data_IF_342904108804
#
_entry.id   IF_342904108804
#
_cell.length_a   1.000
_cell.length_b   1.000
_cell.length_c   1.000
_cell.angle_alpha   90.00
_cell.angle_beta   90.00
_cell.angle_gamma   90.00
#
_symmetry.space_group_name_H-M   'P 1'
#
loop_
_entity.id
_entity.type
_entity.pdbx_description
1 polymer ?
#
# COMPACT_ATOMS: atom_id res chain seq x y z
N UNK A 1 -14.47 -2.48 7.15
CA UNK A 1 -13.96 -1.39 7.49
C UNK A 1 -13.05 -1.80 8.93
N UNK A 2 -13.27 -3.01 9.21
CA UNK A 2 -12.50 -3.65 10.56
C UNK A 2 -13.48 -3.08 11.98
N UNK A 3 -14.39 -2.39 11.28
CA UNK A 3 -15.30 -2.37 12.78
C UNK A 3 -16.64 -3.07 13.01
N UNK A 4 -17.00 -3.35 13.97
CA UNK A 4 -18.07 -4.39 14.08
C UNK A 4 -19.00 -4.21 13.44
N UNK A 5 -19.97 -2.67 13.37
CA UNK A 5 -21.17 -2.41 12.74
C UNK A 5 -20.86 -2.56 11.33
N UNK A 6 -19.81 -3.02 10.90
CA UNK A 6 -19.57 -3.15 9.28
C UNK A 6 -19.34 -4.85 8.48
N UNK A 7 -19.41 -5.52 10.03
CA UNK A 7 -18.96 -6.94 9.32
C UNK A 7 -19.53 -7.67 8.24
N UNK A 8 -20.98 -7.67 8.79
CA UNK A 8 -21.69 -8.73 7.80
C UNK A 8 -22.36 -7.90 6.67
N UNK A 9 -21.46 -6.49 6.10
CA UNK A 9 -21.98 -5.82 5.15
C UNK A 9 -21.25 -6.33 3.81
N UNK A 10 -21.94 -6.67 2.75
CA UNK A 10 -21.70 -6.79 1.76
C UNK A 10 -21.83 -5.73 0.25
N UNK A 11 -21.22 -4.67 -0.20
CA UNK A 11 -21.57 -4.30 -0.94
C UNK A 11 -21.42 -4.81 -3.01
N UNK A 12 -22.63 -4.62 -3.13
CA UNK A 12 -22.73 -5.09 -4.57
C UNK A 12 -21.93 -4.32 -5.36
N UNK A 13 -20.85 -3.85 -5.42
CA UNK A 13 -19.90 -3.21 -6.28
C UNK A 13 -18.65 -3.77 -6.00
N UNK A 14 -18.11 -4.20 -6.91
CA UNK A 14 -16.50 -4.16 -7.28
C UNK A 14 -15.33 -3.08 -7.61
N UNK A 15 -14.92 -2.81 -6.93
CA UNK A 15 -14.10 -1.69 -6.79
C UNK A 15 -12.73 -1.79 -8.42
N UNK A 16 -12.69 -0.88 -8.75
CA UNK A 16 -11.83 -0.89 -10.20
C UNK A 16 -10.74 -1.29 -10.11
N UNK A 17 -10.11 -1.02 -9.25
CA UNK A 17 -8.38 -1.53 -8.67
C UNK A 17 -9.04 -3.12 -8.94
N UNK A 18 -9.61 -3.89 -8.04
CA UNK A 18 -9.72 -5.03 -8.14
C UNK A 18 -10.37 -5.88 -9.56
N UNK A 19 -11.08 -4.91 -10.30
CA UNK A 19 -11.34 -5.33 -11.61
C UNK A 19 -10.56 -5.60 -12.62
N UNK A 20 -9.61 -4.61 -12.84
CA UNK A 20 -9.02 -4.46 -13.31
C UNK A 20 -7.68 -5.58 -13.25
N UNK A 21 -7.33 -5.58 -12.01
CA UNK A 21 -6.34 -6.98 -11.64
C UNK A 21 -6.85 -8.45 -11.72
N UNK A 22 -7.93 -8.45 -11.79
CA UNK A 22 -9.06 -9.23 -12.17
C UNK A 22 -8.43 -9.93 -13.93
N UNK A 23 -8.82 -8.42 -14.46
CA UNK A 23 -8.93 -8.66 -16.16
C UNK A 23 -7.23 -8.86 -16.72
N UNK A 24 -6.31 -8.58 -16.24
CA UNK A 24 -4.86 -8.88 -15.48
C UNK A 24 -4.69 -10.12 -15.63
N UNK A 25 -5.62 -11.05 -15.03
CA UNK A 25 -4.88 -12.42 -14.78
C UNK A 25 -5.03 -12.60 -13.11
N UNK A 26 -4.98 -11.95 -12.34
CA UNK A 26 -4.84 -12.03 -10.92
C UNK A 26 -6.24 -12.63 -10.46
N UNK A 27 -6.13 -13.81 -9.51
CA UNK A 27 -7.01 -14.40 -8.65
C UNK A 27 -7.40 -13.32 -7.50
N UNK A 28 -8.38 -13.27 -6.81
CA UNK A 28 -8.83 -12.48 -5.48
C UNK A 28 -9.04 -13.94 -4.63
N UNK A 29 -7.94 -14.03 -3.54
CA UNK A 29 -8.24 -15.26 -2.78
C UNK A 29 -8.57 -14.92 -1.72
N UNK A 30 -8.84 -13.83 -0.97
CA UNK A 30 -9.09 -13.06 0.42
C UNK A 30 -9.59 -11.93 0.17
N UNK A 31 -10.40 -11.34 1.52
CA UNK A 31 -10.45 -10.25 1.94
C UNK A 31 -9.48 -9.87 3.05
N UNK A 32 -8.69 -9.37 3.72
CA UNK A 32 -7.99 -9.07 4.89
C UNK A 32 -7.80 -8.18 5.79
N UNK A 33 -7.43 -8.36 6.81
CA UNK A 33 -8.01 -7.28 8.12
C UNK A 33 -7.50 -5.98 7.88
N UNK A 34 -8.27 -5.09 8.42
CA UNK A 34 -7.63 -4.44 8.02
C UNK A 34 -8.44 -3.06 9.72
N UNK A 35 -7.83 -1.87 10.01
CA UNK A 35 -7.66 -1.39 11.17
C UNK A 35 -9.17 -0.67 11.24
N UNK A 36 -9.41 -0.98 12.26
CA UNK A 36 -11.64 0.13 12.22
C UNK A 36 -11.26 1.45 12.25
N UNK A 37 -12.09 1.64 10.99
CA UNK A 37 -12.54 3.18 10.69
C UNK A 37 -10.92 3.37 10.33
N UNK A 38 -10.10 2.78 9.38
CA UNK A 38 -9.01 3.02 8.91
C UNK A 38 -7.79 3.65 9.99
N UNK A 39 -7.71 3.15 10.93
CA UNK A 39 -7.13 3.38 12.17
C UNK A 39 -6.53 2.45 13.01
N UNK A 40 -4.72 2.17 13.05
CA UNK A 40 -4.26 0.94 13.20
C UNK A 40 -4.34 -0.59 12.74
N UNK A 41 -3.94 -1.17 13.87
CA UNK A 41 -4.23 -2.78 13.46
C UNK A 41 -5.58 -3.28 14.26
N UNK A 42 -6.34 -2.98 15.24
CA UNK A 42 -7.25 -3.41 16.04
C UNK A 42 -8.64 -3.56 14.83
N UNK A 43 -9.17 -4.51 14.94
CA UNK A 43 -10.37 -4.82 13.89
C UNK A 43 -11.49 -5.53 14.81
N UNK A 44 -12.75 -5.78 14.33
CA UNK A 44 -13.60 -6.98 15.05
C UNK A 44 -13.00 -8.34 15.50
N UNK A 45 -11.91 -8.95 14.58
CA UNK A 45 -11.40 -10.36 14.82
C UNK A 45 -10.19 -9.88 16.03
N UNK A 46 -10.04 -8.96 16.27
CA UNK A 46 -9.06 -8.61 16.87
C UNK A 46 -7.82 -7.98 16.92
N UNK A 47 -6.67 -8.10 16.97
CA UNK A 47 -5.42 -7.37 16.23
C UNK A 47 -4.85 -8.19 15.28
N UNK A 48 -3.97 -7.54 14.22
CA UNK A 48 -3.16 -7.88 13.34
C UNK A 48 -2.00 -7.68 13.78
N UNK A 49 -1.46 -9.06 13.30
CA UNK A 49 -0.10 -9.02 14.15
C UNK A 49 1.12 -8.96 12.97
N UNK A 50 2.38 -8.50 13.51
CA UNK A 50 3.61 -8.59 12.27
C UNK A 50 4.25 -9.80 12.60
N UNK A 51 4.07 -10.63 11.39
CA UNK A 51 4.84 -11.69 11.76
C UNK A 51 6.30 -12.06 11.77
N UNK A 52 6.77 -10.89 11.81
CA UNK A 52 8.23 -11.61 12.61
C UNK A 52 8.57 -10.67 13.92
N UNK A 53 7.30 -10.46 14.49
CA UNK A 53 7.07 -9.81 15.86
C UNK A 53 6.17 -10.40 16.26
N UNK A 54 5.54 -11.45 16.53
CA UNK A 54 4.16 -11.80 17.31
C UNK A 54 3.32 -10.94 18.24
N UNK A 55 4.28 -10.43 18.75
CA UNK A 55 4.70 -9.64 20.28
C UNK A 55 3.77 -8.06 19.80
N UNK A 56 4.60 -7.37 18.62
CA UNK A 56 3.55 -6.75 18.00
C UNK A 56 2.59 -6.51 17.40
N UNK A 57 1.98 -5.35 16.59
CA UNK A 57 0.85 -5.34 15.80
C UNK A 57 1.37 -4.99 14.58
N UNK A 58 0.96 -5.52 13.72
CA UNK A 58 1.37 -4.95 12.35
C UNK A 58 1.54 -3.32 12.11
N UNK A 59 0.75 -2.59 12.70
CA UNK A 59 0.17 -1.11 12.33
C UNK A 59 -0.67 -1.44 11.41
N UNK A 60 -0.73 0.26 10.63
CA UNK A 60 -2.27 -0.27 9.94
C UNK A 60 -1.86 1.27 8.82
N UNK A 61 -3.70 1.08 8.68
CA UNK A 61 -4.94 0.66 8.52
C UNK A 61 -4.67 -0.79 7.61
N UNK A 62 -4.02 -0.67 6.57
CA UNK A 62 -3.72 -2.11 5.31
C UNK A 62 -3.05 -3.19 6.54
N UNK A 63 -3.22 -3.97 7.59
CA UNK A 63 -2.91 -4.73 8.64
C UNK A 63 -2.78 -5.53 8.25
N UNK A 64 -3.85 -6.41 7.23
CA UNK A 64 -3.78 -7.46 7.06
C UNK A 64 -3.37 -7.75 5.57
N UNK A 65 -2.90 -6.58 4.57
CA UNK A 65 -2.46 -6.57 3.56
C UNK A 65 -1.00 -6.48 3.51
N UNK A 66 -0.31 -6.01 4.85
CA UNK A 66 1.18 -6.18 5.24
C UNK A 66 1.63 -7.18 5.84
N UNK A 67 0.55 -7.73 6.61
CA UNK A 67 1.13 -8.72 7.49
C UNK A 67 1.47 -10.40 6.54
N UNK A 68 0.45 -10.34 5.67
CA UNK A 68 -0.09 -11.75 4.94
C UNK A 68 1.01 -11.61 3.97
N UNK A 69 1.35 -10.61 2.96
CA UNK A 69 2.62 -10.71 2.07
C UNK A 69 3.73 -10.87 2.88
N UNK A 70 3.97 -10.19 4.19
CA UNK A 70 5.73 -10.49 5.22
C UNK A 70 5.09 -12.29 5.64
N UNK A 71 4.14 -12.65 6.13
CA UNK A 71 3.92 -14.20 6.02
C UNK A 71 4.25 -14.44 4.65
N UNK A 72 4.57 -14.33 3.34
CA UNK A 72 4.69 -15.42 2.47
C UNK A 72 2.65 -15.70 2.23
N UNK A 73 2.23 -15.42 2.79
CA UNK A 73 0.81 -15.85 1.80
C UNK A 73 0.23 -15.68 0.91
N UNK A 74 0.82 -14.47 0.24
CA UNK A 74 0.38 -13.69 -1.11
C UNK A 74 1.52 -13.41 -1.49
N UNK A 75 1.74 -12.81 -2.90
CA UNK A 75 2.59 -12.13 -3.60
C UNK A 75 2.51 -10.75 -3.44
N UNK A 76 1.01 -10.69 -3.44
CA UNK A 76 0.91 -9.27 -3.36
C UNK A 76 -0.58 -8.87 -2.41
N UNK A 77 -0.82 -7.78 -1.84
CA UNK A 77 -2.25 -7.32 -1.40
C UNK A 77 -2.39 -6.23 -1.79
N UNK A 78 -3.77 -5.23 -1.74
CA UNK A 78 -4.29 -3.87 -1.74
C UNK A 78 -4.03 -3.14 -0.36
N UNK A 79 -3.89 -2.18 -0.16
CA UNK A 79 -3.94 -1.12 0.37
C UNK A 79 -4.28 0.12 0.33
N UNK A 80 -4.96 0.97 1.15
CA UNK A 80 -5.87 2.15 1.40
C UNK A 80 -4.76 3.08 2.06
N UNK A 81 -4.60 4.34 1.44
CA UNK A 81 -4.04 5.75 2.22
C UNK A 81 -4.39 6.72 1.97
N UNK A 82 -5.10 7.53 3.36
CA UNK A 82 -5.24 8.32 3.79
C UNK A 82 -3.46 9.23 4.14
N UNK A 83 -3.49 8.97 5.39
CA UNK A 83 -2.27 9.08 5.55
C UNK A 83 -1.28 8.06 6.49
N UNK A 84 -0.50 7.77 5.66
CA UNK A 84 0.42 6.58 6.71
C UNK A 84 0.42 4.90 6.48
N UNK A 85 -1.04 4.85 5.60
CA UNK A 85 -2.28 3.56 5.82
C UNK A 85 -1.25 2.30 5.09
N UNK A 86 -0.69 2.83 3.99
CA UNK A 86 0.05 1.42 2.99
C UNK A 86 1.85 1.51 4.11
N UNK A 87 2.01 2.94 4.17
CA UNK A 87 3.66 3.01 4.23
C UNK A 87 3.59 2.71 5.49
N UNK A 88 2.96 2.64 6.97
CA UNK A 88 3.11 2.99 8.01
C UNK A 88 3.03 0.60 8.21
N UNK A 89 2.19 -0.03 7.83
CA UNK A 89 2.01 -1.19 7.80
C UNK A 89 3.45 -2.22 7.17
N UNK A 90 3.77 -1.15 6.20
CA UNK A 90 4.90 -2.08 5.21
C UNK A 90 6.19 -1.81 5.72
N UNK A 91 6.53 -0.89 6.76
CA UNK A 91 7.60 -0.12 7.63
C UNK A 91 7.47 -1.16 8.56
N UNK A 92 6.79 -1.82 9.12
CA UNK A 92 6.45 -2.33 10.20
C UNK A 92 6.66 -3.60 10.04
N UNK A 93 6.16 -4.52 9.07
CA UNK A 93 6.38 -5.80 8.89
C UNK A 93 7.41 -6.29 7.88
N UNK A 94 8.19 -5.21 7.33
CA UNK A 94 9.46 -5.14 6.50
C UNK A 94 9.24 -5.50 4.88
N UNK A 95 8.37 -5.05 4.60
CA UNK A 95 7.62 -5.57 3.17
C UNK A 95 7.26 -4.05 2.07
N UNK A 96 7.89 -3.79 0.58
CA UNK A 96 7.36 -2.98 -0.15
C UNK A 96 5.88 -2.30 -0.05
N UNK A 97 5.61 -1.29 0.17
CA UNK A 97 4.19 -0.97 -0.49
C UNK A 97 4.68 0.40 -1.64
N UNK A 98 3.76 0.72 -1.97
CA UNK A 98 3.84 1.57 -3.65
C UNK A 98 2.23 2.71 -2.67
N UNK A 99 2.36 3.47 -2.03
CA UNK A 99 1.48 4.96 -2.29
C UNK A 99 1.62 5.66 -3.24
N UNK A 100 0.84 5.84 -4.43
CA UNK A 100 0.44 6.37 -5.48
C UNK A 100 0.68 7.82 -5.33
N UNK A 101 0.83 8.77 -5.94
CA UNK A 101 0.05 10.08 -6.18
C UNK A 101 -1.57 9.84 -6.36
N UNK A 102 -2.17 10.57 -5.52
CA UNK A 102 -3.52 11.26 -5.55
C UNK A 102 -3.79 11.19 -6.90
N UNK A 103 -5.09 10.37 -7.00
CA UNK A 103 -6.10 10.35 -8.78
C UNK A 103 -5.18 9.32 -9.66
N UNK A 104 -4.06 8.57 -9.37
CA UNK A 104 -3.50 7.86 -10.10
C UNK A 104 -4.12 6.46 -10.34
N UNK A 105 -4.62 6.19 -9.50
CA UNK A 105 -5.90 4.88 -9.20
C UNK A 105 -7.08 5.24 -8.81
N UNK A 106 -7.98 4.87 -9.81
CA UNK A 106 -9.71 4.92 -9.23
C UNK A 106 -9.53 4.49 -7.77
N UNK A 107 -10.86 5.12 -6.93
CA UNK A 107 -11.28 4.81 -5.86
C UNK A 107 -12.56 4.29 -5.98
N UNK A 108 -13.18 4.68 -6.96
CA UNK A 108 -14.59 3.78 -7.25
C UNK A 108 -14.53 2.35 -6.58
N UNK A 109 -15.69 2.08 -5.48
CA UNK A 109 -15.70 0.74 -4.79
C UNK A 109 -15.04 0.75 -3.71
N UNK A 110 -13.86 1.82 -3.82
CA UNK A 110 -13.72 1.36 -2.38
C UNK A 110 -14.19 2.43 -1.55
N UNK A 111 -14.21 2.37 0.01
CA UNK A 111 -14.63 2.86 0.95
C UNK A 111 -13.81 3.90 1.73
N UNK A 112 -14.45 5.08 0.96
CA UNK A 112 -13.65 6.48 1.43
C UNK A 112 -13.26 6.74 3.10
N UNK A 113 -12.89 7.45 3.71
CA UNK A 113 -12.12 8.35 4.79
C UNK A 113 -12.08 9.81 4.58
N UNK A 114 -10.99 9.99 3.55
CA UNK A 114 -11.26 11.46 3.20
C UNK A 114 -10.86 11.39 1.60
N UNK A 115 -12.17 11.95 0.73
CA UNK A 115 -12.09 12.32 -0.39
C UNK A 115 -11.02 13.27 -1.57
N UNK A 116 -10.24 13.88 -0.40
CA UNK A 116 -8.94 14.61 -1.00
C UNK A 116 -7.51 13.52 -0.61
N UNK A 117 -7.65 12.76 0.09
CA UNK A 117 -6.47 11.82 0.10
C UNK A 117 -6.35 10.61 0.26
N UNK A 118 -7.78 10.10 -0.20
CA UNK A 118 -7.24 8.66 -0.45
C UNK A 118 -6.52 8.35 -1.48
N UNK A 119 -5.97 7.00 -1.45
CA UNK A 119 -4.92 6.46 -2.29
C UNK A 119 -5.19 4.77 -2.00
N UNK A 120 -5.31 4.52 -3.71
CA UNK A 120 -5.18 2.91 -3.69
C UNK A 120 -4.03 2.11 -4.21
N UNK A 121 -3.33 1.45 -3.31
CA UNK A 121 -2.00 1.07 -3.72
C UNK A 121 -1.77 -0.44 -3.25
N UNK A 122 -0.39 -1.13 -4.19
CA UNK A 122 0.07 -2.32 -3.93
C UNK A 122 0.96 -2.57 -2.68
N UNK A 123 1.09 -3.53 -2.00
CA UNK A 123 1.81 -3.87 -0.95
C UNK A 123 2.41 -5.33 -1.69
N UNK A 124 3.21 -5.73 -1.85
CA UNK A 124 4.04 -6.69 -2.35
C UNK A 124 5.44 -6.92 -1.70
N UNK A 125 6.28 -7.94 -2.10
CA UNK A 125 7.36 -8.82 -1.75
C UNK A 125 8.44 -7.67 -2.66
N UNK A 126 8.25 -7.47 -3.40
CA UNK A 126 9.64 -6.93 -4.07
C UNK A 126 8.71 -5.36 -4.65
N UNK A 127 9.95 -4.61 -4.74
CA UNK A 127 9.28 -2.98 -5.45
C UNK A 127 9.05 -3.24 -6.87
N UNK A 128 9.57 -4.33 -7.39
CA UNK A 128 9.55 -4.88 -8.81
C UNK A 128 8.01 -5.35 -9.12
N UNK A 129 7.30 -6.11 -8.34
CA UNK A 129 6.23 -6.71 -7.77
C UNK A 129 4.89 -5.72 -7.89
N UNK A 130 5.78 -4.37 -6.50
CA UNK A 130 4.63 -3.27 -6.55
C UNK A 130 4.62 -2.51 -7.44
N UNK A 131 5.77 -2.53 -8.51
CA UNK A 131 5.21 -1.84 -9.77
C UNK A 131 4.42 -2.37 -10.53
N UNK A 132 4.82 -3.15 -11.28
CA UNK A 132 3.73 -4.77 -12.03
C UNK A 132 2.34 -4.62 -11.44
N UNK A 133 1.64 -4.73 -10.24
CA UNK A 133 0.91 -4.22 -10.00
C UNK A 133 -0.19 -2.72 -9.70
N UNK A 134 0.93 -2.02 -9.81
CA UNK A 134 0.56 -0.78 -9.61
C UNK A 134 0.41 -0.46 -11.51
N UNK A 135 1.06 -1.01 -12.05
CA UNK A 135 0.36 -0.71 -13.23
C UNK A 135 -0.86 -0.98 -14.31
N UNK A 136 -1.12 -2.40 -13.64
CA UNK A 136 -2.40 -2.71 -13.89
C UNK A 136 -3.50 -2.26 -13.47
N UNK A 137 -3.11 -1.99 -12.12
CA UNK A 137 -4.49 -1.00 -11.19
C UNK A 137 -4.69 0.14 -12.07
N UNK A 138 -3.58 1.00 -12.12
CA UNK A 138 -3.78 2.56 -13.10
C UNK A 138 -4.41 3.07 -13.42
N UNK A 139 -4.91 4.22 -13.64
CA UNK A 139 -5.37 5.34 -14.47
C UNK A 139 -7.03 5.66 -14.61
N UNK A 140 -7.59 6.62 -15.00
CA UNK A 140 -9.08 7.28 -15.11
C UNK A 140 -10.07 5.69 -15.82
N UNK A 141 -11.17 5.56 -14.80
CA UNK A 141 -12.41 4.61 -14.99
C UNK A 141 -13.44 5.37 -15.41
N UNK A 142 -13.10 7.10 -15.39
CA UNK A 142 -14.60 7.55 -15.90
C UNK A 142 -15.33 7.80 -14.67
N UNK A 143 -15.39 7.20 -13.28
CA UNK A 143 -16.18 6.65 -12.42
C UNK A 143 -15.55 7.68 -11.03
N UNK A 144 -14.57 7.28 -10.81
CA UNK A 144 -14.07 8.30 -9.73
C UNK A 144 -13.41 9.91 -10.42
N UNK A 145 -14.11 11.13 -10.03
CA UNK A 145 -13.65 12.02 -10.39
C UNK A 145 -12.27 12.55 -10.45
N UNK A 146 -11.43 11.82 -9.28
CA UNK A 146 -10.08 12.59 -9.24
C UNK A 146 -9.28 11.73 -10.02
N UNK A 147 -9.80 10.61 -10.51
CA UNK A 147 -8.63 9.61 -11.12
C UNK A 147 -7.90 10.69 -12.60
N UNK A 148 -6.87 10.02 -12.64
CA UNK A 148 -6.41 10.78 -14.14
C UNK A 148 -5.64 9.60 -14.61
N UNK A 149 -5.53 9.67 -16.11
CA UNK A 149 -4.47 8.96 -17.14
C UNK A 149 -3.11 9.22 -16.97
N UNK A 150 -2.23 9.45 -15.74
CA UNK A 150 -0.64 9.71 -15.82
C UNK A 150 0.13 8.83 -16.28
N UNK A 151 1.27 9.22 -17.33
CA UNK A 151 2.49 8.80 -17.43
C UNK A 151 2.90 7.71 -16.99
N UNK A 152 3.34 6.49 -16.60
CA UNK A 152 4.03 5.42 -16.28
C UNK A 152 5.23 4.94 -17.01
N UNK A 153 6.49 5.30 -16.92
CA UNK A 153 7.58 5.26 -17.72
C UNK A 153 8.48 4.15 -16.75
N UNK A 154 8.03 2.80 -15.91
CA UNK A 154 8.61 1.91 -15.20
C UNK A 154 9.12 1.62 -16.11
N UNK A 155 10.64 1.07 -15.81
CA UNK A 155 11.58 0.37 -16.17
C UNK A 155 12.26 -0.42 -15.49
N UNK A 156 12.08 -1.85 -14.84
CA UNK A 156 12.78 -2.27 -14.38
C UNK A 156 14.22 -3.03 -14.79
N UNK A 157 14.99 -2.82 -13.78
CA UNK A 157 16.75 -2.51 -13.70
C UNK A 157 17.71 -1.68 -14.63
N UNK A 158 17.05 -0.65 -14.62
CA UNK A 158 17.40 0.52 -14.51
C UNK A 158 18.76 0.99 -13.72
N UNK A 159 20.10 1.73 -14.68
CA UNK A 159 20.97 1.65 -13.58
C UNK A 159 20.68 2.96 -12.77
N UNK A 160 20.81 2.58 -11.61
CA UNK A 160 20.34 3.67 -10.58
C UNK A 160 21.60 4.74 -10.34
N UNK A 161 22.80 4.41 -10.81
CA UNK A 161 24.16 4.81 -10.88
C UNK A 161 23.96 6.24 -11.62
N UNK A 162 23.03 6.06 -12.60
CA UNK A 162 22.70 6.89 -14.10
C UNK A 162 21.62 8.25 -13.24
N UNK A 163 20.85 8.43 -11.50
CA UNK A 163 20.42 8.98 -11.30
C UNK A 163 20.90 9.89 -10.22
N UNK A 164 20.68 10.86 -10.51
CA UNK A 164 20.40 12.55 -9.60
C UNK A 164 20.05 12.29 -8.97
N UNK A 165 20.60 11.83 -7.48
CA UNK A 165 19.52 11.88 -6.06
C UNK A 165 19.71 12.79 -5.49
N UNK A 166 18.57 13.79 -5.24
CA UNK A 166 18.72 14.33 -4.09
C UNK A 166 18.16 13.94 -2.53
N UNK A 167 18.98 14.39 -1.69
CA UNK A 167 18.62 14.24 -0.11
C UNK A 167 18.07 15.60 0.55
N UNK A 168 16.42 15.46 0.73
CA UNK A 168 16.53 16.85 1.55
C UNK A 168 17.25 16.36 3.25
N UNK A 169 17.61 17.17 3.60
CA UNK A 169 17.97 17.63 5.38
C UNK A 169 17.27 18.51 6.09
N UNK A 170 16.47 17.58 6.59
CA UNK A 170 16.52 18.84 7.87
C UNK A 170 16.70 18.99 8.86
N UNK A 171 17.77 20.02 9.36
CA UNK A 171 18.81 19.99 10.43
C UNK A 171 17.86 19.46 12.04
N UNK A 172 16.53 19.71 11.77
CA UNK A 172 15.71 19.73 13.11
C UNK A 172 15.18 17.96 13.12
N UNK A 173 15.24 17.14 11.75
CA UNK A 173 15.08 15.67 11.80
C UNK A 173 15.94 14.73 12.92
N UNK A 174 15.21 13.85 13.52
CA UNK A 174 16.02 13.07 14.11
C UNK A 174 16.19 11.90 13.63
N UNK A 175 17.26 11.99 12.89
CA UNK A 175 17.94 10.49 12.14
C UNK A 175 18.04 9.73 12.78
N UNK A 176 17.24 8.68 12.22
CA UNK A 176 17.05 6.82 12.74
C UNK A 176 18.05 5.98 12.16
N UNK A 177 18.40 5.06 13.17
CA UNK A 177 19.45 4.59 12.32
C UNK A 177 19.89 3.48 11.03
N UNK A 178 18.07 3.20 10.92
CA UNK A 178 17.76 2.58 9.59
C UNK A 178 17.99 4.03 8.17
N UNK A 179 17.91 5.26 8.47
CA UNK A 179 17.51 6.52 7.46
C UNK A 179 19.24 6.77 7.33
N UNK A 180 19.95 6.46 8.56
CA UNK A 180 21.52 6.49 8.26
C UNK A 180 22.28 5.85 7.49
N UNK A 181 21.76 4.24 7.93
CA UNK A 181 22.42 3.32 7.21
C UNK A 181 21.76 3.44 5.59
N UNK A 182 20.65 3.85 5.24
CA UNK A 182 20.24 3.57 3.54
C UNK A 182 20.91 5.51 3.21
N UNK A 183 21.41 6.17 3.81
CA UNK A 183 21.95 7.24 3.08
C UNK A 183 23.18 6.80 2.98
N UNK A 184 24.01 6.12 4.33
CA UNK A 184 25.33 5.67 3.60
C UNK A 184 25.40 4.65 2.67
N UNK A 185 24.60 3.99 2.29
CA UNK A 185 24.14 2.91 1.35
C UNK A 185 24.23 3.76 -0.15
N UNK A 186 23.30 4.57 -0.41
CA UNK A 186 23.15 5.63 -1.68
C UNK A 186 24.62 6.27 -1.89
N UNK A 187 25.48 6.82 -0.58
CA UNK A 187 26.69 7.35 -0.80
C UNK A 187 27.71 6.35 -1.69
N UNK A 188 27.29 5.22 -1.29
CA UNK A 188 27.92 3.99 -2.49
C UNK A 188 28.23 3.42 -3.62
N UNK A 189 26.91 3.71 -4.22
CA UNK A 189 26.11 3.72 -5.23
C UNK A 189 26.97 5.40 -6.56
#
# INVERSE_FOLDING_TARGET
FGAEPYKEQVWGVKATPLQRLEEAGAVLCAKLSLGALAMGDQWFGGRTRNPYNPAQGSSGSSAGSASSVAAGLLPFALGTETLGSIVSPCRRCGVPGLRPTFGAVSRFGAMPLSWTMDKVGPIARTAVDAGIVFDAMRGDDGLDPSARNTAFAWQPGSDITQLRVGILRADNWPARECDKAFIQWLKKQ
#
